data_IF_795185312686
#
_entry.id   IF_795185312686
#
_cell.length_a   1.000
_cell.length_b   1.000
_cell.length_c   1.000
_cell.angle_alpha   90.00
_cell.angle_beta   90.00
_cell.angle_gamma   90.00
#
_symmetry.space_group_name_H-M   'P 1'
#
loop_
_entity.id
_entity.type
_entity.pdbx_description
1 polymer ?
#
# COMPACT_ATOMS: atom_id res chain seq x y z
N UNK A 1 7.96 6.80 -4.87
CA UNK A 1 8.65 5.26 -5.17
C UNK A 1 9.22 4.63 -3.90
N UNK A 2 8.53 3.60 -3.85
CA UNK A 2 9.30 2.63 -2.84
C UNK A 2 9.32 1.11 -3.12
N UNK A 3 9.30 0.48 -2.44
CA UNK A 3 9.89 -1.00 -2.57
C UNK A 3 8.92 -1.43 -1.36
N UNK A 4 7.89 -2.11 -1.38
CA UNK A 4 6.57 -2.33 -0.62
C UNK A 4 6.59 -4.04 0.23
N UNK A 5 6.70 -4.57 0.92
CA UNK A 5 6.20 -5.18 1.59
C UNK A 5 5.22 -5.79 2.14
N UNK A 6 3.98 -6.07 2.10
CA UNK A 6 3.20 -6.45 2.95
C UNK A 6 2.78 -7.75 3.62
N UNK A 7 2.93 -7.86 4.88
CA UNK A 7 3.22 -9.48 5.94
C UNK A 7 1.86 -9.51 6.25
N UNK A 8 0.90 -10.29 6.61
CA UNK A 8 -0.19 -10.82 7.07
C UNK A 8 0.31 -11.79 8.60
N UNK A 9 -0.59 -10.85 9.45
CA UNK A 9 -0.49 -11.70 10.78
C UNK A 9 -1.75 -12.00 11.20
N UNK A 10 -2.79 -11.61 10.74
CA UNK A 10 -4.39 -12.11 11.29
C UNK A 10 -4.99 -11.78 9.70
N UNK A 11 -5.84 -12.38 9.85
CA UNK A 11 -6.78 -11.90 8.39
C UNK A 11 -6.33 -11.99 7.31
N UNK A 12 -6.37 -11.29 6.30
CA UNK A 12 -6.65 -11.58 5.06
C UNK A 12 -6.12 -9.95 4.09
N UNK A 13 -5.51 -10.20 3.17
CA UNK A 13 -5.51 -9.15 2.32
C UNK A 13 -5.40 -9.74 0.94
N UNK A 14 -6.69 -8.28 0.04
CA UNK A 14 -6.37 -8.84 -1.11
C UNK A 14 -5.88 -7.56 -2.15
N UNK A 15 -4.55 -7.92 -2.52
CA UNK A 15 -4.28 -6.88 -3.49
C UNK A 15 -4.05 -7.15 -4.81
N UNK A 16 -4.58 -6.10 -5.53
CA UNK A 16 -4.66 -6.54 -7.04
C UNK A 16 -3.08 -5.09 -7.72
N UNK A 17 -2.72 -5.92 -8.13
CA UNK A 17 -1.58 -5.52 -9.04
C UNK A 17 -2.02 -4.88 -10.34
N UNK A 18 -1.62 -4.37 -11.18
CA UNK A 18 -1.80 -3.95 -12.65
C UNK A 18 -2.49 -5.54 -13.22
N UNK A 19 -1.66 -6.40 -13.46
CA UNK A 19 -1.62 -7.41 -14.03
C UNK A 19 -2.28 -8.91 -13.53
N UNK A 20 -2.10 -8.28 -11.91
CA UNK A 20 -2.94 -9.94 -11.22
C UNK A 20 -3.54 -9.61 -9.93
N UNK A 21 -4.34 -10.31 -9.59
CA UNK A 21 -5.28 -10.24 -7.75
C UNK A 21 -4.41 -11.25 -7.29
N UNK A 22 -3.96 -10.64 -6.18
CA UNK A 22 -3.65 -12.01 -5.26
C UNK A 22 -4.32 -11.90 -3.92
N UNK A 23 -4.61 -12.71 -3.11
CA UNK A 23 -5.24 -13.04 -1.34
C UNK A 23 -4.11 -13.30 -1.04
N UNK A 24 -3.31 -12.94 -0.30
CA UNK A 24 -2.36 -12.69 0.67
C UNK A 24 -2.82 -13.17 2.32
N UNK A 25 -2.46 -14.51 2.73
CA UNK A 25 -3.09 -14.98 4.20
C UNK A 25 -1.79 -14.97 5.38
N UNK A 26 -2.42 -15.44 6.40
CA UNK A 26 -1.45 -14.91 7.37
C UNK A 26 -0.35 -15.84 7.51
N UNK A 27 0.75 -15.34 7.73
CA UNK A 27 2.10 -15.73 7.59
C UNK A 27 2.70 -15.86 6.31
N UNK A 28 2.18 -15.45 5.12
CA UNK A 28 2.46 -14.74 4.04
C UNK A 28 2.74 -13.20 4.08
N UNK A 29 3.56 -13.31 2.97
CA UNK A 29 3.94 -12.27 2.38
C UNK A 29 3.69 -12.00 1.31
N UNK A 30 3.40 -10.80 0.47
CA UNK A 30 3.80 -10.62 -0.87
C UNK A 30 4.59 -8.59 -1.36
N UNK A 31 5.52 -8.57 -1.83
CA UNK A 31 6.68 -7.92 -1.95
C UNK A 31 5.81 -7.24 -3.13
N UNK A 32 5.99 -6.09 -3.20
CA UNK A 32 5.41 -4.73 -4.63
C UNK A 32 6.78 -4.20 -4.82
N UNK A 33 7.16 -4.16 -5.80
CA UNK A 33 8.42 -4.03 -6.85
C UNK A 33 7.88 -1.93 -6.79
N UNK A 34 9.33 -1.14 -6.87
CA UNK A 34 8.70 0.48 -6.80
C UNK A 34 8.52 0.32 -7.79
N UNK A 35 7.10 1.15 -8.14
CA UNK A 35 6.19 2.25 -9.00
C UNK A 35 5.31 1.12 -10.00
N UNK A 36 5.03 0.11 -8.61
CA UNK A 36 4.01 -0.82 -8.76
C UNK A 36 2.93 -0.23 -8.67
N UNK A 37 1.67 0.02 -9.50
CA UNK A 37 0.35 0.66 -9.17
C UNK A 37 -0.45 -0.55 -8.50
N UNK A 38 -0.44 -0.55 -7.46
CA UNK A 38 -1.48 -1.43 -6.45
C UNK A 38 -2.69 -0.82 -6.04
N UNK A 39 -3.47 -1.77 -5.68
CA UNK A 39 -4.22 -1.72 -3.91
C UNK A 39 -4.21 -2.43 -3.52
N UNK A 40 -4.59 -2.38 -1.82
CA UNK A 40 -4.97 -3.26 -0.57
C UNK A 40 -6.03 -3.21 -0.20
N UNK A 41 -6.92 -4.01 0.27
CA UNK A 41 -8.06 -4.55 0.76
C UNK A 41 -8.12 -5.20 1.69
N UNK A 42 -8.68 -5.26 2.94
CA UNK A 42 -8.44 -5.92 3.69
C UNK A 42 -10.42 -6.80 3.90
N UNK A 43 -10.96 -8.02 3.49
CA UNK A 43 -11.96 -8.19 3.67
C UNK A 43 -12.67 -8.92 4.77
N UNK A 44 -11.92 -9.10 5.33
CA UNK A 44 -12.11 -9.41 6.86
C UNK A 44 -11.81 -8.12 8.01
N UNK A 45 -13.16 -8.05 9.50
CA UNK A 45 -12.66 -7.61 10.32
C UNK A 45 -11.54 -8.11 11.33
N UNK A 46 -10.55 -7.39 11.87
CA UNK A 46 -9.44 -7.73 12.76
C UNK A 46 -8.21 -8.65 11.64
N UNK A 47 -8.19 -7.64 10.86
CA UNK A 47 -6.50 -7.06 9.78
C UNK A 47 -5.57 -6.85 10.36
N UNK A 48 -4.70 -7.78 10.91
CA UNK A 48 -2.87 -7.24 11.58
C UNK A 48 -2.41 -7.90 10.13
N UNK A 49 -1.32 -6.27 10.27
CA UNK A 49 -0.42 -6.48 9.05
C UNK A 49 0.95 -6.11 9.18
N UNK A 50 1.90 -6.04 8.91
CA UNK A 50 3.41 -5.61 8.48
C UNK A 50 3.25 -5.03 7.19
N UNK A 51 3.36 -3.35 7.37
CA UNK A 51 3.37 -2.42 6.03
C UNK A 51 4.71 -1.96 6.25
N UNK A 52 6.10 -2.65 5.59
CA UNK A 52 7.51 -1.68 5.10
C UNK A 52 7.70 -1.39 4.26
N UNK A 53 8.14 -0.19 3.65
CA UNK A 53 8.18 0.87 2.71
C UNK A 53 9.54 1.22 2.75
N UNK A 54 10.41 0.91 1.73
CA UNK A 54 11.64 1.27 1.34
C UNK A 54 11.79 2.31 0.49
N UNK A 55 12.16 3.38 0.26
CA UNK A 55 12.65 4.45 -0.58
C UNK A 55 13.15 3.95 -1.42
N UNK A 56 13.26 4.28 -2.85
CA UNK A 56 14.28 4.50 -3.98
C UNK A 56 15.27 5.20 -3.63
N UNK A 57 15.24 6.26 -3.07
CA UNK A 57 16.37 6.89 -2.83
C UNK A 57 16.70 6.41 -1.19
N UNK A 58 16.40 5.15 -0.71
CA UNK A 58 17.28 5.05 0.07
C UNK A 58 18.26 3.92 0.01
N UNK A 59 17.72 2.97 -1.51
CA UNK A 59 18.01 1.90 -1.88
C UNK A 59 19.02 2.85 -3.03
N UNK A 60 18.99 3.34 -3.78
CA UNK A 60 20.05 4.16 -3.99
C UNK A 60 21.05 4.42 -3.89
N UNK A 61 21.57 4.39 -2.33
CA UNK A 61 22.75 4.58 -1.55
C UNK A 61 23.79 3.91 -1.38
N UNK A 62 22.83 2.20 -1.83
CA UNK A 62 23.14 0.90 -1.43
C UNK A 62 23.72 -0.04 -2.91
N UNK A 63 22.73 0.17 -3.33
CA UNK A 63 22.64 -0.59 -5.03
C UNK A 63 22.80 0.14 -6.46
N UNK A 64 23.56 -0.21 -7.18
CA UNK A 64 23.43 0.55 -8.52
C UNK A 64 22.00 0.37 -9.20
N UNK A 65 21.51 1.38 -9.57
CA UNK A 65 20.26 2.01 -10.19
C UNK A 65 19.42 1.37 -9.96
N UNK A 66 18.55 1.34 -8.32
CA UNK A 66 17.16 0.90 -7.96
C UNK A 66 16.50 0.74 -8.93
N UNK A 67 16.34 1.86 -10.18
CA UNK A 67 15.13 1.55 -11.16
C UNK A 67 14.96 0.84 -11.85
N UNK A 68 16.08 0.23 -12.26
CA UNK A 68 16.33 -1.35 -12.69
C UNK A 68 16.45 -2.36 -12.56
N UNK A 69 16.31 -2.57 -11.22
CA UNK A 69 16.06 -3.79 -10.47
C UNK A 69 14.33 -4.22 -9.80
N UNK A 70 14.32 -6.06 -10.18
CA UNK A 70 13.02 -5.84 -10.29
C UNK A 70 13.23 -7.05 -9.10
N UNK A 71 12.13 -7.59 -8.21
CA UNK A 71 12.77 -8.72 -7.39
C UNK A 71 11.39 -9.41 -7.97
N UNK A 72 11.41 -10.51 -8.16
CA UNK A 72 10.80 -11.89 -8.33
C UNK A 72 10.72 -12.69 -7.20
N UNK A 73 9.81 -13.34 -6.62
CA UNK A 73 9.72 -14.07 -5.41
C UNK A 73 8.48 -15.15 -6.25
N UNK A 74 9.17 -16.52 -6.41
CA UNK A 74 8.37 -17.52 -6.49
C UNK A 74 8.05 -18.04 -5.17
N UNK A 75 6.57 -17.69 -4.74
CA UNK A 75 6.47 -18.84 -3.40
C UNK A 75 5.87 -19.91 -3.53
N UNK A 76 5.49 -20.22 -4.08
CA UNK A 76 4.81 -21.82 -4.35
C UNK A 76 5.77 -22.50 -5.22
N UNK A 77 7.60 -22.03 -5.38
CA UNK A 77 7.94 -22.49 -5.83
C UNK A 77 8.58 -24.25 -4.79
N UNK A 78 8.62 -25.36 -5.26
CA UNK A 78 9.10 -26.63 -4.65
C UNK A 78 10.65 -26.82 -4.23
N UNK A 79 11.52 -25.63 -4.66
CA UNK A 79 12.65 -25.78 -4.29
C UNK A 79 13.01 -25.59 -2.98
N UNK A 80 14.15 -26.48 -2.31
CA UNK A 80 13.82 -26.30 -0.79
C UNK A 80 14.77 -24.79 -0.34
N UNK A 81 16.27 -24.68 -1.70
CA UNK A 81 16.31 -23.58 -1.17
C UNK A 81 16.02 -22.51 -1.25
N UNK A 82 14.86 -22.00 -2.16
CA UNK A 82 14.05 -21.34 -2.41
C UNK A 82 13.12 -20.81 -1.09
N UNK A 83 12.17 -21.97 -0.97
CA UNK A 83 11.77 -22.30 0.62
C UNK A 83 12.76 -21.48 1.60
N UNK A 84 14.15 -21.99 1.52
CA UNK A 84 14.69 -21.70 2.88
C UNK A 84 14.77 -20.21 2.89
N UNK A 85 15.20 -19.65 1.88
CA UNK A 85 15.60 -18.07 1.78
C UNK A 85 13.96 -17.47 1.67
N UNK A 86 12.85 -17.65 1.16
CA UNK A 86 11.15 -17.45 2.01
C UNK A 86 11.32 -16.91 3.56
N UNK A 87 12.09 -18.75 3.81
CA UNK A 87 11.35 -18.75 5.52
C UNK A 87 12.39 -17.60 6.31
N UNK A 88 13.64 -16.85 5.64
CA UNK A 88 14.75 -16.46 6.04
C UNK A 88 14.03 -14.89 6.13
N UNK A 89 13.46 -14.79 4.66
CA UNK A 89 13.10 -13.05 4.95
C UNK A 89 12.07 -12.86 6.22
N UNK A 90 11.11 -13.67 6.03
CA UNK A 90 10.11 -13.70 7.24
C UNK A 90 10.27 -13.76 8.02
N UNK A 91 11.30 -14.64 8.75
CA UNK A 91 11.91 -14.38 9.99
C UNK A 91 12.29 -12.81 10.15
N UNK A 92 13.22 -12.81 9.60
CA UNK A 92 13.65 -11.13 9.64
C UNK A 92 12.76 -10.29 9.72
N UNK A 93 11.61 -10.32 8.71
CA UNK A 93 10.34 -9.13 8.79
C UNK A 93 9.61 -8.98 10.69
N UNK A 94 9.34 -10.56 11.06
CA UNK A 94 8.88 -10.70 12.32
C UNK A 94 10.07 -10.03 13.26
N UNK A 95 11.35 -10.67 13.36
CA UNK A 95 12.12 -9.67 13.85
C UNK A 95 12.43 -8.10 13.69
N UNK A 96 12.22 -7.74 12.78
CA UNK A 96 12.11 -6.02 12.91
C UNK A 96 10.63 -5.77 13.57
N UNK A 97 9.82 -6.34 13.16
CA UNK A 97 8.67 -5.64 13.85
C UNK A 97 8.46 -6.32 15.57
N UNK A 98 9.34 -6.98 16.31
CA UNK A 98 9.02 -7.17 17.58
C UNK A 98 10.50 -6.45 18.17
N UNK A 99 11.45 -5.66 17.27
CA UNK A 99 11.93 -4.96 17.87
C UNK A 99 11.77 -3.10 17.69
N UNK A 100 10.57 -3.27 16.50
CA UNK A 100 9.92 -1.87 16.72
C UNK A 100 8.58 -2.10 17.55
N UNK A 101 8.29 -2.97 17.93
CA UNK A 101 7.32 -2.83 19.02
C UNK A 101 7.90 -2.74 20.82
N UNK A 102 9.08 -3.59 20.78
CA UNK A 102 9.55 -3.52 22.35
C UNK A 102 10.37 -2.53 22.47
N UNK A 103 11.04 -1.92 21.20
CA UNK A 103 12.36 -0.72 21.46
C UNK A 103 13.47 -0.93 22.39
N UNK A 104 14.16 -2.13 22.78
CA UNK A 104 15.09 -2.29 23.44
C UNK A 104 16.60 -1.15 23.55
N UNK A 105 17.21 -0.83 24.65
CA UNK A 105 18.05 0.19 23.82
C UNK A 105 19.46 -0.45 22.74
N UNK A 106 19.71 0.58 21.82
CA UNK A 106 20.19 0.36 20.94
C UNK A 106 19.51 -0.36 20.08
N UNK A 107 17.97 -0.91 19.83
CA UNK A 107 17.44 -1.56 19.10
C UNK A 107 17.50 -1.06 17.76
N UNK A 108 17.77 0.28 17.08
CA UNK A 108 18.06 0.80 15.92
C UNK A 108 18.87 0.29 15.20
N UNK A 109 20.57 -0.53 15.73
CA UNK A 109 21.50 -0.75 15.02
C UNK A 109 21.02 -2.36 14.75
N UNK A 110 20.49 -3.33 16.11
CA UNK A 110 20.11 -4.37 15.25
C UNK A 110 18.87 -4.40 14.46
N UNK A 111 17.71 -3.48 14.39
CA UNK A 111 17.15 -3.24 13.47
C UNK A 111 17.78 -2.70 12.12
N UNK A 112 18.71 -1.90 11.78
CA UNK A 112 19.59 -1.75 10.67
C UNK A 112 20.08 -3.06 10.27
N UNK A 113 20.56 -3.73 10.99
CA UNK A 113 21.32 -5.07 10.56
C UNK A 113 20.54 -6.04 10.09
N UNK A 114 19.14 -6.55 10.84
CA UNK A 114 17.91 -7.55 10.12
C UNK A 114 17.53 -6.83 8.94
N UNK A 115 17.39 -5.07 8.50
CA UNK A 115 17.17 -4.60 7.59
C UNK A 115 18.12 -5.00 6.21
N UNK A 116 19.52 -4.62 6.45
CA UNK A 116 20.30 -4.86 5.70
C UNK A 116 20.67 -6.49 5.33
N UNK A 117 20.40 -7.46 6.43
CA UNK A 117 20.46 -8.89 5.76
C UNK A 117 19.20 -8.84 4.89
N UNK A 118 17.99 -8.44 5.47
CA UNK A 118 16.92 -8.96 4.18
C UNK A 118 17.11 -8.36 3.13
N UNK A 119 17.35 -7.00 2.66
CA UNK A 119 18.12 -6.18 1.55
C UNK A 119 18.94 -6.86 0.97
N UNK A 120 19.85 -7.72 1.23
CA UNK A 120 21.09 -8.57 0.61
C UNK A 120 20.74 -9.69 0.24
N UNK A 121 19.85 -10.51 1.35
CA UNK A 121 18.98 -11.71 0.67
C UNK A 121 17.75 -11.40 -0.83
N UNK A 122 17.30 -10.22 -0.52
CA UNK A 122 16.62 -9.72 -1.64
C UNK A 122 17.66 -9.42 -2.82
N UNK A 123 18.40 -8.94 -2.75
CA UNK A 123 19.68 -8.95 -3.97
C UNK A 123 20.27 -9.90 -4.58
N UNK A 124 21.20 -10.56 -3.37
CA UNK A 124 21.24 -11.97 -4.41
C UNK A 124 20.59 -13.30 -4.43
N UNK A 125 19.32 -13.10 -4.08
CA UNK A 125 18.65 -14.38 -4.58
C UNK A 125 17.04 -14.11 -5.29
N UNK A 126 17.08 -12.88 -5.08
CA UNK A 126 15.35 -12.35 -6.10
C UNK A 126 15.28 -11.78 -6.31
N UNK A 127 16.42 -10.86 -7.17
CA UNK A 127 16.96 -9.72 -8.37
C UNK A 127 16.93 -10.42 -9.41
N UNK A 128 16.27 -9.75 -10.41
CA UNK A 128 16.23 -9.70 -11.74
C UNK A 128 16.70 -8.64 -12.75
N UNK A 129 17.69 -8.62 -13.25
CA UNK A 129 18.35 -7.32 -14.52
C UNK A 129 17.37 -7.47 -15.58
N UNK A 130 16.47 -7.36 -15.69
CA UNK A 130 15.46 -6.66 -16.50
C UNK A 130 14.38 -5.87 -16.29
N UNK A 131 14.06 -4.81 -16.24
CA UNK A 131 12.79 -4.39 -16.20
C UNK A 131 11.89 -4.02 -17.45
N UNK A 132 12.35 -4.41 -18.71
CA UNK A 132 11.63 -4.33 -19.75
C UNK A 132 10.69 -5.67 -20.26
N UNK A 133 10.67 -6.47 -19.38
CA UNK A 133 10.24 -8.02 -19.49
C UNK A 133 8.69 -8.12 -18.58
N UNK A 134 8.35 -6.69 -17.83
CA UNK A 134 7.81 -6.90 -16.49
C UNK A 134 6.87 -6.00 -16.47
N UNK A 135 6.65 -5.20 -17.57
CA UNK A 135 5.56 -4.32 -17.63
C UNK A 135 4.75 -4.93 -18.50
N UNK A 136 3.18 -5.53 -18.01
CA UNK A 136 2.46 -5.93 -18.99
C UNK A 136 1.51 -4.84 -19.41
N UNK A 137 1.77 -3.45 -18.78
CA UNK A 137 1.35 -2.45 -19.38
C UNK A 137 1.56 -1.58 -20.16
N UNK A 138 1.35 -1.13 -21.57
CA UNK A 138 2.05 0.05 -22.15
C UNK A 138 2.45 0.97 -20.98
N UNK A 139 3.27 1.42 -22.03
CA UNK A 139 4.14 2.92 -20.90
C UNK A 139 2.90 3.94 -20.93
N UNK A 140 2.53 4.21 -21.82
CA UNK A 140 0.97 4.96 -22.18
C UNK A 140 -0.05 4.83 -20.78
N UNK A 141 -0.05 3.32 -20.65
CA UNK A 141 -1.38 3.12 -19.68
C UNK A 141 -0.48 3.56 -18.13
N UNK A 142 0.37 3.41 -18.33
CA UNK A 142 1.10 3.23 -16.75
C UNK A 142 1.52 5.08 -16.63
N UNK A 143 2.27 5.65 -17.54
CA UNK A 143 1.74 7.08 -17.28
C UNK A 143 0.71 8.03 -16.64
N UNK A 144 -0.14 6.69 -17.54
CA UNK A 144 -1.68 7.90 -17.52
C UNK A 144 -2.01 7.80 -16.12
N UNK A 145 -2.24 6.33 -15.45
CA UNK A 145 -2.80 5.90 -14.49
C UNK A 145 -1.59 6.82 -13.47
N UNK A 146 -0.69 6.59 -13.31
CA UNK A 146 0.36 7.78 -12.84
C UNK A 146 -0.05 8.89 -12.96
N UNK A 147 0.03 9.64 -13.79
CA UNK A 147 -0.48 10.79 -13.67
C UNK A 147 -1.89 11.36 -13.09
N UNK A 148 -3.65 10.48 -12.89
CA UNK A 148 -4.42 10.71 -12.47
C UNK A 148 -4.31 10.08 -11.06
N UNK A 149 -3.33 9.04 -10.78
CA UNK A 149 -3.13 8.86 -9.35
C UNK A 149 -2.52 10.01 -7.95
N UNK A 150 -1.40 10.71 -8.69
CA UNK A 150 -0.66 11.92 -8.52
C UNK A 150 -1.77 13.43 -8.76
N UNK A 151 -2.54 13.27 -9.50
CA UNK A 151 -3.76 14.13 -9.65
C UNK A 151 -4.34 14.18 -8.36
N UNK A 152 -5.19 12.77 -8.31
CA UNK A 152 -6.22 12.85 -6.82
C UNK A 152 -5.41 13.22 -5.84
N UNK A 153 -3.88 12.31 -4.95
CA UNK A 153 -3.20 12.42 -4.41
C UNK A 153 -3.15 14.10 -4.06
N UNK A 154 -3.00 15.17 -5.24
CA UNK A 154 -3.02 16.62 -4.73
C UNK A 154 -4.30 17.04 -4.85
N UNK A 155 -5.28 16.82 -5.34
CA UNK A 155 -6.74 17.66 -5.26
C UNK A 155 -7.78 16.76 -4.65
N UNK A 156 -7.65 15.51 -3.91
CA UNK A 156 -8.48 14.93 -3.11
C UNK A 156 -9.20 15.87 -2.35
N UNK A 157 -9.06 16.79 -1.54
CA UNK A 157 -9.43 17.64 -0.70
C UNK A 157 -11.15 18.41 -1.31
N UNK A 158 -11.10 18.72 -2.29
CA UNK A 158 -12.05 19.14 -3.55
C UNK A 158 -12.94 17.97 -3.83
N UNK A 159 -13.66 18.80 -4.28
CA UNK A 159 -14.96 17.82 -5.21
C UNK A 159 -13.81 17.88 -6.69
N UNK A 160 -13.90 16.37 -7.14
CA UNK A 160 -13.29 15.86 -7.75
C UNK A 160 -14.38 15.46 -9.35
N UNK A 161 -14.77 15.74 -10.11
CA UNK A 161 -15.71 15.07 -11.08
C UNK A 161 -14.77 14.31 -12.02
N UNK A 162 -15.86 12.91 -12.67
CA UNK A 162 -15.37 12.17 -13.77
C UNK A 162 -14.92 12.39 -14.94
N UNK A 163 -15.28 13.43 -15.14
CA UNK A 163 -15.38 14.39 -16.45
C UNK A 163 -13.58 15.34 -16.03
N UNK A 164 -13.43 15.29 -15.02
CA UNK A 164 -11.84 16.36 -14.98
C UNK A 164 -11.22 15.37 -14.62
N UNK A 165 -11.61 14.34 -13.86
CA UNK A 165 -10.51 12.58 -13.72
C UNK A 165 -10.38 12.75 -15.21
N UNK A 166 -10.93 12.40 -16.13
CA UNK A 166 -10.48 12.24 -17.24
C UNK A 166 -10.23 12.92 -18.71
N UNK A 167 -9.99 13.97 -18.06
CA UNK A 167 -9.32 15.20 -18.98
C UNK A 167 -8.15 15.13 -18.61
N UNK A 168 -8.00 15.01 -17.57
CA UNK A 168 -6.44 14.92 -16.77
C UNK A 168 -5.61 13.95 -17.62
N UNK A 169 -5.98 12.86 -17.83
CA UNK A 169 -5.34 11.89 -18.80
C UNK A 169 -5.83 11.95 -20.56
N UNK A 170 -6.27 12.88 -21.02
CA UNK A 170 -7.13 13.20 -22.27
C UNK A 170 -8.12 11.67 -22.66
N UNK A 171 -8.73 11.80 -22.07
CA UNK A 171 -9.60 10.18 -22.07
C UNK A 171 -11.31 11.11 -21.93
N UNK A 172 -11.97 10.25 -22.93
CA UNK A 172 -13.47 10.25 -22.30
C UNK A 172 -13.79 9.98 -21.22
N UNK A 173 -14.97 10.60 -20.51
CA UNK A 173 -15.20 9.78 -19.19
C UNK A 173 -15.78 8.31 -19.04
N UNK A 174 -16.47 7.68 -20.17
CA UNK A 174 -16.89 6.63 -20.22
C UNK A 174 -15.68 5.10 -20.81
N UNK A 175 -14.55 6.15 -21.31
CA UNK A 175 -13.56 5.00 -22.25
C UNK A 175 -12.50 5.51 -20.24
N UNK A 176 -12.37 6.56 -19.87
CA UNK A 176 -11.66 6.56 -18.44
C UNK A 176 -12.01 5.80 -17.01
N UNK A 177 -13.43 5.39 -17.16
CA UNK A 177 -14.20 4.37 -16.58
C UNK A 177 -13.77 3.17 -16.48
N UNK A 178 -13.83 2.68 -17.55
CA UNK A 178 -13.54 1.34 -18.45
C UNK A 178 -12.42 1.31 -18.16
N UNK A 179 -11.19 2.21 -18.28
CA UNK A 179 -9.71 2.62 -18.39
C UNK A 179 -9.23 2.05 -16.86
N UNK A 180 -10.29 2.61 -15.93
CA UNK A 180 -9.73 2.76 -14.56
C UNK A 180 -9.77 1.47 -14.00
N UNK A 181 -10.81 1.01 -14.00
CA UNK A 181 -11.99 -0.06 -13.72
C UNK A 181 -11.04 -1.38 -13.88
N UNK A 182 -10.55 -0.90 -15.65
CA UNK A 182 -9.87 -2.26 -15.90
C UNK A 182 -8.25 -2.61 -15.24
N UNK A 183 -7.79 -1.62 -14.85
CA UNK A 183 -6.43 -1.34 -14.30
C UNK A 183 -6.42 -1.36 -12.74
N UNK A 184 -7.48 -1.03 -12.43
CA UNK A 184 -7.17 -0.95 -10.91
C UNK A 184 -8.07 -1.42 -9.99
N UNK A 185 -9.22 -2.45 -10.76
CA UNK A 185 -10.25 -3.44 -10.01
C UNK A 185 -11.17 -2.58 -9.41
N UNK A 186 -11.46 -1.12 -8.98
CA UNK A 186 -11.89 -0.39 -8.55
C UNK A 186 -12.51 0.92 -9.64
N UNK A 187 -13.94 1.44 -9.03
CA UNK A 187 -14.03 2.68 -9.39
C UNK A 187 -13.07 4.03 -9.13
N UNK A 188 -13.05 4.44 -10.22
CA UNK A 188 -12.36 6.00 -9.95
C UNK A 188 -12.99 6.25 -8.34
N UNK A 189 -14.11 7.05 -8.31
CA UNK A 189 -15.14 7.54 -6.96
C UNK A 189 -14.99 5.97 -6.13
N UNK A 190 -14.77 4.97 -6.00
CA UNK A 190 -13.99 4.17 -5.09
C UNK A 190 -12.70 4.81 -4.46
N UNK A 191 -11.99 4.90 -5.53
CA UNK A 191 -10.59 4.92 -5.08
C UNK A 191 -9.95 6.30 -4.72
N UNK A 192 -11.00 7.48 -5.11
CA UNK A 192 -10.92 8.54 -4.47
C UNK A 192 -11.26 8.63 -3.00
N UNK A 193 -12.83 8.19 -2.74
CA UNK A 193 -13.16 8.04 -1.50
C UNK A 193 -12.17 7.08 -0.56
N UNK A 194 -12.15 6.03 -0.96
CA UNK A 194 -11.19 5.38 -0.06
C UNK A 194 -9.67 6.13 0.46
N UNK A 195 -9.23 7.06 -0.33
CA UNK A 195 -7.97 7.49 -0.50
C UNK A 195 -8.61 8.81 0.65
N UNK A 196 -9.61 9.14 0.78
CA UNK A 196 -10.02 10.39 1.52
C UNK A 196 -10.28 9.79 2.78
N UNK A 197 -10.67 8.52 2.80
CA UNK A 197 -10.74 8.04 4.30
C UNK A 197 -9.39 7.88 4.87
N UNK A 198 -8.31 7.04 4.39
CA UNK A 198 -7.20 6.80 4.92
C UNK A 198 -6.43 8.24 5.54
N UNK A 199 -6.77 9.25 5.01
CA UNK A 199 -6.06 10.80 5.28
C UNK A 199 -7.27 10.96 6.79
N UNK A 200 -8.87 10.80 6.55
CA UNK A 200 -9.33 10.92 7.61
C UNK A 200 -8.89 10.33 8.98
N UNK A 201 -8.58 8.83 8.71
CA UNK A 201 -8.25 7.98 9.60
C UNK A 201 -7.07 8.52 10.56
N UNK A 202 -5.47 8.83 9.64
CA UNK A 202 -4.89 9.57 10.20
C UNK A 202 -5.08 10.59 10.76
N UNK A 203 -5.59 11.54 10.29
CA UNK A 203 -6.12 12.96 11.33
C UNK A 203 -6.86 12.60 12.67
N UNK A 204 -7.48 11.66 12.25
CA UNK A 204 -9.11 11.06 13.49
C UNK A 204 -7.53 10.92 14.85
N UNK A 205 -6.91 9.73 14.61
CA UNK A 205 -5.76 9.16 15.57
C UNK A 205 -5.04 10.63 16.35
N UNK A 206 -4.18 11.39 14.92
CA UNK A 206 -3.62 12.17 15.10
C UNK A 206 -3.87 13.72 16.09
N UNK A 207 -5.37 14.15 15.82
CA UNK A 207 -5.57 15.46 16.51
C UNK A 207 -6.85 15.35 17.21
N UNK A 208 -7.11 16.04 17.56
CA UNK A 208 -9.02 16.44 18.29
C UNK A 208 -9.55 17.03 17.33
N UNK A 209 -9.39 17.59 16.29
CA UNK A 209 -10.43 17.63 15.81
C UNK A 209 -11.86 17.44 15.59
N UNK A 210 -12.77 18.04 15.39
CA UNK A 210 -14.22 17.43 15.27
C UNK A 210 -14.17 16.37 13.87
N UNK A 211 -15.07 15.35 13.84
CA UNK A 211 -15.11 14.81 13.11
C UNK A 211 -15.65 15.13 11.63
N UNK A 212 -16.99 16.02 11.79
CA UNK A 212 -17.61 16.84 10.74
C UNK A 212 -16.05 17.49 9.68
N UNK A 213 -15.56 18.64 11.14
CA UNK A 213 -14.25 19.16 10.08
C UNK A 213 -13.23 18.32 9.21
N UNK A 214 -12.83 17.13 9.95
CA UNK A 214 -11.97 16.04 9.20
C UNK A 214 -12.64 15.58 7.99
N UNK A 215 -13.88 15.58 7.95
CA UNK A 215 -14.62 14.93 6.89
C UNK A 215 -14.45 15.88 5.81
N UNK A 216 -15.06 17.15 6.27
CA UNK A 216 -14.87 18.19 5.04
C UNK A 216 -13.41 18.83 4.57
N UNK A 217 -12.41 18.96 5.26
CA UNK A 217 -11.20 18.92 5.08
C UNK A 217 -10.70 18.13 4.06
N UNK A 218 -10.91 16.92 4.10
CA UNK A 218 -11.07 15.38 3.11
C UNK A 218 -11.97 15.16 2.05
N UNK A 219 -12.76 16.56 2.04
CA UNK A 219 -13.36 16.42 0.50
C UNK A 219 -14.63 15.80 0.45
N UNK A 220 -15.25 15.21 1.94
CA UNK A 220 -16.65 15.02 1.99
C UNK A 220 -17.38 16.14 1.96
N UNK A 221 -18.04 16.22 0.90
CA UNK A 221 -19.67 17.13 1.08
C UNK A 221 -20.85 16.76 1.06
N UNK A 222 -20.63 15.58 2.03
CA UNK A 222 -22.12 14.57 2.31
C UNK A 222 -21.47 13.04 3.56
N UNK A 223 -22.35 13.44 4.39
CA UNK A 223 -21.79 13.73 5.65
C UNK A 223 -22.71 11.81 6.27
N UNK A 224 -23.42 11.58 5.57
CA UNK A 224 -24.73 10.44 5.28
C UNK A 224 -23.48 9.22 4.14
N UNK A 225 -23.14 9.76 3.43
CA UNK A 225 -22.34 9.14 2.46
C UNK A 225 -20.60 8.58 3.30
N UNK A 226 -20.12 9.96 4.24
CA UNK A 226 -18.65 9.62 4.68
C UNK A 226 -18.84 8.70 5.94
N UNK A 227 -19.82 8.71 6.84
CA UNK A 227 -20.32 7.94 7.82
C UNK A 227 -20.49 6.26 7.10
N UNK A 228 -21.11 6.05 6.76
CA UNK A 228 -21.51 5.12 5.42
C UNK A 228 -20.23 4.40 5.31
N UNK A 229 -19.11 5.21 4.67
CA UNK A 229 -18.14 4.42 3.78
C UNK A 229 -17.05 3.90 4.73
N UNK A 230 -16.94 4.99 5.77
CA UNK A 230 -16.03 4.75 6.91
C UNK A 230 -16.54 3.88 7.63
N UNK A 231 -18.09 3.25 8.22
CA UNK A 231 -18.12 1.94 8.77
C UNK A 231 -18.16 1.07 7.98
N UNK A 232 -18.55 0.73 6.41
CA UNK A 232 -18.11 -0.28 5.52
C UNK A 232 -16.53 -0.42 5.93
N UNK A 233 -15.55 0.50 5.50
CA UNK A 233 -14.25 0.13 5.61
C UNK A 233 -13.75 -0.04 6.86
N UNK A 234 -13.91 0.09 8.06
CA UNK A 234 -13.30 0.09 9.17
C UNK A 234 -14.20 -0.69 10.10
N UNK A 235 -15.30 -0.86 10.43
CA UNK A 235 -15.79 -2.06 10.86
C UNK A 235 -16.63 -1.20 12.38
N UNK A 236 -16.15 0.34 12.30
CA UNK A 236 -16.70 0.82 13.58
C UNK A 236 -16.92 2.26 13.28
N UNK A 237 -17.52 3.49 14.09
CA UNK A 237 -17.77 4.64 14.04
C UNK A 237 -16.32 5.40 14.13
N UNK A 238 -16.37 6.79 13.93
CA UNK A 238 -14.95 7.43 14.03
C UNK A 238 -14.93 8.30 15.31
N UNK A 239 -15.95 8.30 16.25
CA UNK A 239 -15.52 8.67 17.36
C UNK A 239 -15.13 7.17 18.50
N UNK A 240 -15.60 6.42 18.03
CA UNK A 240 -15.37 4.79 18.50
C UNK A 240 -13.80 4.56 18.43
N UNK A 241 -13.40 4.94 16.98
CA UNK A 241 -11.81 4.38 16.77
C UNK A 241 -10.96 5.16 17.55
N UNK A 242 -11.54 6.81 17.37
CA UNK A 242 -10.83 7.78 18.40
C UNK A 242 -10.48 7.60 19.67
N UNK A 243 -11.50 6.73 20.13
CA UNK A 243 -11.94 6.33 21.92
C UNK A 243 -10.95 5.27 22.18
N UNK A 244 -11.13 4.45 21.05
CA UNK A 244 -10.30 3.27 21.21
C UNK A 244 -8.36 3.47 20.85
N UNK A 245 -8.20 3.99 19.89
CA UNK A 245 -6.59 4.76 19.97
C UNK A 245 -6.17 5.39 20.74
N UNK A 246 -6.81 6.25 21.29
CA UNK A 246 -6.40 7.07 22.76
C UNK A 246 -5.82 5.95 24.27
N UNK A 247 -7.28 5.09 24.25
CA UNK A 247 -7.20 4.11 25.17
C UNK A 247 -5.51 3.10 25.22
N UNK A 248 -5.11 2.55 23.75
CA UNK A 248 -4.30 1.87 23.66
C UNK A 248 -2.54 2.56 23.60
N UNK A 249 -2.82 4.40 24.10
CA UNK A 249 -1.84 5.38 24.22
C UNK A 249 -1.35 5.77 25.09
N UNK A 250 -2.24 5.50 26.30
CA UNK A 250 -2.35 5.69 27.46
C UNK A 250 -1.58 4.57 28.52
#
# INVERSE_FOLDING_TARGET
>A
DALEIIYILEGSSIVTLSDRTKTVFPGQFLLINSGRIHTARCPSTGNRSILMQIPDAFLANYLPDPSQLWFSIDYDSTNPEVQKNISQLRRLLLSMMQLHDEMPDGYLLTFQRELFTFLDLLYTKFSEKSPLAHHPMSSRTQTRLDTILTYTQENYQRPITLKEAADVVSLQPEYFCRFFRQNMETTYLEYLNSYRLSRIYRDLIATDLPVGTLAEKHGFTNDKLFHRLFRERFHTTPLQLRKAAREKGS
#
